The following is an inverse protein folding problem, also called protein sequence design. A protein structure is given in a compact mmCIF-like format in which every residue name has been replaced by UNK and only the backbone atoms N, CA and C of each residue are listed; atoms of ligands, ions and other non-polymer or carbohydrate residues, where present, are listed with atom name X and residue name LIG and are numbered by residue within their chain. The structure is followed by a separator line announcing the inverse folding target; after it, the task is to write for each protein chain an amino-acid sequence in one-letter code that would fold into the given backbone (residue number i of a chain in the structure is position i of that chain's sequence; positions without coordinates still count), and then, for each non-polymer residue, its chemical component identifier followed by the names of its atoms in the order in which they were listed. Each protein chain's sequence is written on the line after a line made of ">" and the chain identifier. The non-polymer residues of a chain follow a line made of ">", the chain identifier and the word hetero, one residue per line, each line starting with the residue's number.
data_IF_261980885636
#
_entry.id   IF_261980885636
#
_cell.length_a   1.000
_cell.length_b   1.000
_cell.length_c   1.000
_cell.angle_alpha   90.00
_cell.angle_beta   90.00
_cell.angle_gamma   90.00
#
_symmetry.space_group_name_H-M   'P 1'
#
loop_
_entity.id
_entity.type
_entity.pdbx_description
1 polymer ?
#
# COMPACT_ATOMS: atom_id res chain seq x y z
N UNK A 1 -3.07 13.92 -1.79
CA UNK A 1 -3.57 12.28 -1.56
C UNK A 1 -4.67 12.56 -1.45
N UNK A 2 -5.30 10.72 -2.04
CA UNK A 2 -6.54 10.84 -2.52
C UNK A 2 -6.93 8.68 -1.46
N UNK A 3 -8.15 8.71 -1.21
CA UNK A 3 -8.28 7.02 -0.86
C UNK A 3 -7.98 6.56 -2.39
N UNK A 4 -7.44 5.61 -2.30
CA UNK A 4 -7.62 4.70 -3.50
C UNK A 4 -7.08 3.28 -3.19
N UNK A 5 -7.23 2.39 -3.86
CA UNK A 5 -6.79 0.63 -3.58
C UNK A 5 -5.47 0.45 -4.70
N UNK A 6 -4.58 -0.32 -3.69
CA UNK A 6 -3.47 -0.92 -4.30
C UNK A 6 -3.45 -2.55 -4.04
N UNK A 7 -2.91 -2.82 -5.06
CA UNK A 7 -2.91 -4.69 -4.89
C UNK A 7 -1.27 -5.28 -4.42
N UNK A 8 -1.14 -6.14 -3.64
CA UNK A 8 -0.48 -6.49 -2.65
C UNK A 8 -0.07 -7.86 -3.23
N UNK A 9 1.32 -8.34 -4.13
CA UNK A 9 1.70 -9.06 -4.55
C UNK A 9 2.69 -10.10 -3.11
N UNK A 10 2.47 -10.74 -2.54
CA UNK A 10 2.77 -11.76 -1.68
C UNK A 10 3.36 -13.05 -2.18
N UNK A 11 4.56 -13.49 -1.44
CA UNK A 11 4.75 -14.71 -1.53
C UNK A 11 3.96 -15.92 -1.23
N UNK A 12 2.73 -15.29 -0.55
CA UNK A 12 1.95 -16.05 0.59
C UNK A 12 0.62 -15.96 -0.82
N UNK A 13 0.13 -15.03 -1.68
CA UNK A 13 -0.92 -14.86 -2.96
C UNK A 13 -0.90 -13.04 -2.88
N UNK A 14 -1.95 -13.00 -3.54
CA UNK A 14 -2.21 -11.66 -4.07
C UNK A 14 -3.77 -11.14 -2.60
N UNK A 15 -3.43 -9.96 -2.54
CA UNK A 15 -4.42 -9.33 -2.02
C UNK A 15 -4.89 -7.44 -2.15
N UNK A 16 -5.84 -7.51 -1.95
CA UNK A 16 -6.06 -5.72 -2.21
C UNK A 16 -5.97 -5.26 -0.84
N UNK A 17 -5.51 -3.27 -0.69
CA UNK A 17 -5.56 -3.06 0.63
C UNK A 17 -6.57 -1.71 -0.14
N UNK A 18 -7.50 -1.09 1.18
CA UNK A 18 -8.48 -0.03 0.38
C UNK A 18 -7.01 1.09 1.58
N UNK A 19 -6.93 2.26 0.78
CA UNK A 19 -5.84 3.48 1.40
C UNK A 19 -7.05 4.65 1.63
N UNK A 20 -7.12 4.66 2.80
CA UNK A 20 -8.25 6.45 3.32
C UNK A 20 -7.03 7.37 3.74
N UNK A 21 -7.31 8.19 2.75
CA UNK A 21 -6.64 9.70 2.49
C UNK A 21 -6.57 10.26 4.40
N UNK A 22 -5.61 10.50 4.75
CA UNK A 22 -5.11 10.93 6.40
C UNK A 22 -5.09 9.87 7.19
N UNK A 23 -5.72 8.75 7.12
CA UNK A 23 -5.19 7.24 7.67
C UNK A 23 -4.29 6.27 7.96
N UNK A 24 -3.32 7.20 8.39
CA UNK A 24 -1.91 6.48 8.11
C UNK A 24 -2.05 4.77 9.03
N UNK A 25 -1.15 3.88 8.44
CA UNK A 25 -0.96 2.50 9.05
C UNK A 25 0.44 2.52 9.01
N UNK A 26 0.34 1.23 10.12
CA UNK A 26 1.70 0.66 10.41
C UNK A 26 1.91 -0.61 9.42
N UNK A 27 3.10 -0.51 9.29
CA UNK A 27 3.82 -2.14 8.50
C UNK A 27 4.92 -2.73 9.44
N UNK A 28 5.26 -3.84 10.03
CA UNK A 28 6.27 -4.26 10.23
C UNK A 28 7.74 -4.42 9.53
N UNK A 29 8.98 -4.54 10.44
CA UNK A 29 10.40 -4.59 9.12
C UNK A 29 10.01 -6.44 9.12
N UNK A 30 10.53 -6.57 7.95
CA UNK A 30 10.24 -7.55 7.28
C UNK A 30 9.44 -8.44 6.00
N UNK A 31 8.32 -6.98 5.95
CA UNK A 31 7.16 -7.77 5.26
C UNK A 31 7.96 -7.16 3.58
N UNK A 32 7.91 -8.25 2.74
CA UNK A 32 8.21 -8.47 1.55
C UNK A 32 6.73 -8.78 0.41
N UNK A 33 6.75 -7.45 -0.20
CA UNK A 33 5.63 -7.23 -1.15
C UNK A 33 6.07 -6.34 -2.27
N UNK A 34 5.24 -6.91 -3.66
CA UNK A 34 4.99 -5.29 -4.92
C UNK A 34 3.74 -4.94 -4.86
N UNK A 35 3.90 -3.52 -4.77
CA UNK A 35 2.46 -2.85 -4.75
C UNK A 35 2.33 -2.85 -6.33
N UNK A 36 1.40 -2.78 -6.32
CA UNK A 36 0.75 -2.21 -7.73
C UNK A 36 -0.51 -1.07 -7.65
N UNK A 37 -0.49 -0.32 -8.37
CA UNK A 37 -1.89 0.37 -8.43
C UNK A 37 -3.28 -0.03 -9.39
N UNK A 38 -3.78 -0.37 -8.27
CA UNK A 38 -5.06 -1.00 -8.96
C UNK A 38 -6.72 0.49 -8.74
N UNK A 39 -5.92 1.70 -8.90
CA UNK A 39 -6.57 2.44 -9.56
C UNK A 39 -6.99 2.75 -11.32
N UNK A 40 -8.11 3.95 -11.80
CA UNK A 40 -8.14 4.16 -13.04
C UNK A 40 -7.07 5.12 -13.30
N UNK A 41 -6.22 5.84 -12.38
CA UNK A 41 -5.41 7.03 -12.46
C UNK A 41 -4.36 6.64 -11.85
N UNK A 42 -3.44 7.87 -12.22
CA UNK A 42 -2.18 8.37 -10.78
C UNK A 42 -2.82 7.58 -9.59
N UNK A 43 -1.47 7.29 -8.50
CA UNK A 43 -2.05 7.09 -7.15
C UNK A 43 -0.52 7.14 -6.49
N UNK A 44 -0.56 7.84 -5.13
CA UNK A 44 0.37 8.34 -4.29
C UNK A 44 0.41 8.50 -3.21
N UNK A 45 1.23 7.89 -2.72
CA UNK A 45 1.33 7.49 -0.87
C UNK A 45 2.72 8.33 -0.46
N UNK A 46 2.93 8.44 0.69
CA UNK A 46 4.01 8.30 1.64
C UNK A 46 4.19 7.27 2.66
N UNK A 47 5.45 6.65 2.83
CA UNK A 47 5.79 5.97 3.57
C UNK A 47 7.06 6.65 4.35
N UNK A 48 7.01 6.00 5.61
CA UNK A 48 7.35 6.47 6.70
C UNK A 48 8.74 5.90 7.20
N UNK A 49 9.74 6.01 6.99
CA UNK A 49 10.87 4.54 7.58
C UNK A 49 11.32 4.95 9.23
N UNK A 50 11.01 4.34 9.97
CA UNK A 50 11.62 4.45 11.72
C UNK A 50 13.01 3.43 11.53
N UNK A 51 13.97 4.55 12.42
CA UNK A 51 15.09 3.64 12.91
C UNK A 51 15.08 3.30 13.96
#
# INVERSE_FOLDING_TARGET
>A
LMDGKVKLLTKDGETFAEMKKGAPYFRKEGVEHDVINANEGEYAFIEIELK
#
